data_IF_923821142952
#
_entry.id   IF_923821142952
#
_cell.length_a   1.000
_cell.length_b   1.000
_cell.length_c   1.000
_cell.angle_alpha   90.00
_cell.angle_beta   90.00
_cell.angle_gamma   90.00
#
_symmetry.space_group_name_H-M   'P 1'
#
loop_
_entity.id
_entity.type
_entity.pdbx_description
1 polymer ?
#
# COMPACT_ATOMS: atom_id res chain seq x y z
N UNK A 1 -10.21 7.45 6.13
CA UNK A 1 -10.44 6.16 6.18
C UNK A 1 -11.31 6.86 7.72
N UNK A 2 -11.87 6.13 7.95
CA UNK A 2 -13.07 6.21 9.47
C UNK A 2 -12.86 5.22 10.25
N UNK A 3 -12.60 5.43 11.45
CA UNK A 3 -12.48 4.57 12.63
C UNK A 3 -13.02 4.91 13.96
N UNK A 4 -13.57 3.91 15.09
CA UNK A 4 -13.75 4.40 15.93
C UNK A 4 -13.63 5.84 16.66
N UNK A 5 -12.05 5.83 16.75
CA UNK A 5 -11.32 6.76 17.40
C UNK A 5 -10.87 7.92 16.83
N UNK A 6 -11.25 8.37 15.30
CA UNK A 6 -10.84 9.32 14.44
C UNK A 6 -11.03 8.95 13.19
N UNK A 7 -10.66 9.93 12.61
CA UNK A 7 -10.12 9.83 11.19
C UNK A 7 -8.13 9.67 10.41
N UNK A 8 -8.01 9.06 9.16
CA UNK A 8 -7.26 9.28 8.35
C UNK A 8 -7.41 9.54 7.37
N UNK A 9 -6.75 10.52 6.31
CA UNK A 9 -6.86 11.14 5.22
C UNK A 9 -5.29 10.68 4.89
N UNK A 10 -5.15 10.63 3.18
CA UNK A 10 -4.36 10.50 2.69
C UNK A 10 -4.67 11.19 1.26
N UNK A 11 -3.76 12.19 0.84
CA UNK A 11 -4.00 12.89 -0.77
C UNK A 11 -2.77 13.60 -1.18
N UNK A 12 -1.68 13.34 -2.00
CA UNK A 12 -1.94 12.15 -3.30
C UNK A 12 -1.58 10.80 -2.34
N UNK A 13 -2.43 9.97 -2.65
CA UNK A 13 -2.46 8.15 -1.94
C UNK A 13 -1.35 7.34 -2.82
N UNK A 14 -1.53 7.48 -4.24
CA UNK A 14 -0.67 6.70 -4.77
C UNK A 14 -0.07 7.57 -5.91
N UNK A 15 0.23 8.76 -5.98
CA UNK A 15 0.93 9.59 -6.96
C UNK A 15 2.57 8.99 -6.56
N UNK A 16 3.52 9.76 -7.34
CA UNK A 16 5.09 9.62 -7.08
C UNK A 16 5.28 11.24 -6.39
N UNK A 17 4.36 11.63 -6.19
CA UNK A 17 4.49 12.77 -5.26
C UNK A 17 4.54 13.16 -3.84
N UNK A 18 5.37 13.45 -2.94
CA UNK A 18 5.01 13.58 -1.28
C UNK A 18 3.45 13.44 -0.59
N UNK A 19 3.59 11.91 -0.31
CA UNK A 19 2.36 11.59 0.18
C UNK A 19 2.00 12.42 1.59
N UNK A 20 0.61 13.28 1.56
CA UNK A 20 0.80 14.25 2.49
C UNK A 20 -0.66 13.31 3.16
N UNK A 21 -0.78 13.22 4.44
CA UNK A 21 -1.69 12.52 5.43
C UNK A 21 -1.97 13.42 6.51
N UNK A 22 -3.58 13.34 6.90
CA UNK A 22 -3.74 13.89 8.07
C UNK A 22 -4.59 13.20 8.92
N UNK A 23 -4.57 12.90 10.34
CA UNK A 23 -5.10 12.00 11.54
C UNK A 23 -5.62 13.13 12.46
N UNK A 24 -6.60 12.74 12.88
CA UNK A 24 -7.64 12.96 13.69
C UNK A 24 -6.28 13.88 15.06
N UNK A 25 -5.11 13.10 15.00
CA UNK A 25 -4.08 14.26 15.67
C UNK A 25 -3.35 15.33 15.01
N UNK A 26 -3.21 15.74 13.94
CA UNK A 26 -2.86 16.37 13.18
C UNK A 26 -1.89 15.93 11.82
N UNK A 27 -0.93 16.62 11.35
CA UNK A 27 -0.25 16.46 10.32
C UNK A 27 0.45 15.04 10.16
N UNK A 28 0.34 13.89 9.05
CA UNK A 28 1.12 12.60 9.78
C UNK A 28 2.29 12.90 8.85
N UNK A 29 3.32 12.61 9.51
CA UNK A 29 4.80 13.24 8.59
C UNK A 29 5.09 11.64 8.62
N UNK A 30 5.76 11.13 7.64
CA UNK A 30 6.35 10.27 7.10
C UNK A 30 7.80 10.35 6.45
N UNK A 31 8.66 9.33 6.30
CA UNK A 31 9.69 9.89 6.13
C UNK A 31 9.66 9.18 4.17
N UNK A 32 10.07 10.17 3.49
CA UNK A 32 10.23 10.59 2.06
C UNK A 32 11.07 9.38 1.26
N UNK A 33 10.30 8.03 1.49
CA UNK A 33 11.37 6.67 0.51
C UNK A 33 10.51 6.58 -0.74
N UNK A 34 11.34 6.91 -2.23
CA UNK A 34 10.91 6.36 -3.11
C UNK A 34 10.09 4.74 -3.23
N UNK A 35 8.71 4.52 -3.15
CA UNK A 35 8.16 2.80 -2.91
C UNK A 35 9.00 2.10 -3.68
N UNK A 36 9.28 2.51 -5.17
CA UNK A 36 9.67 1.32 -5.90
C UNK A 36 11.20 1.28 -5.47
N UNK A 37 11.82 1.93 -4.99
CA UNK A 37 13.36 1.66 -4.61
C UNK A 37 13.20 0.71 -3.36
N UNK A 38 12.73 1.11 -2.40
CA UNK A 38 12.13 0.08 -1.37
C UNK A 38 11.63 -0.92 -1.77
N UNK A 39 10.86 -0.81 -2.70
CA UNK A 39 10.14 -2.91 -3.56
C UNK A 39 11.62 -3.26 -3.93
N UNK A 40 12.33 -2.94 -4.99
CA UNK A 40 13.65 -3.33 -5.53
C UNK A 40 14.28 -3.91 -4.64
N UNK A 41 14.79 -2.98 -3.42
CA UNK A 41 16.00 -3.56 -2.82
C UNK A 41 15.44 -4.62 -2.16
N UNK A 42 14.10 -4.60 -1.25
CA UNK A 42 13.40 -5.52 -0.94
C UNK A 42 13.33 -7.39 -0.95
N UNK A 43 13.25 -7.02 -2.85
CA UNK A 43 13.37 -8.18 -3.77
C UNK A 43 14.47 -9.03 -3.78
N UNK A 44 15.51 -7.43 -4.11
CA UNK A 44 16.84 -7.94 -4.38
C UNK A 44 17.74 -8.87 -3.14
N UNK A 45 17.08 -8.27 -1.83
CA UNK A 45 17.45 -9.22 -0.17
C UNK A 45 16.75 -10.14 -0.31
N UNK A 46 15.29 -10.24 -0.68
CA UNK A 46 14.58 -12.25 -0.76
C UNK A 46 15.51 -12.65 -1.77
N UNK A 47 15.77 -12.51 -2.54
CA UNK A 47 16.97 -13.79 -3.25
C UNK A 47 18.42 -13.79 -3.11
N UNK A 48 19.13 -12.61 -2.09
CA UNK A 48 20.16 -13.10 -1.82
C UNK A 48 20.23 -13.86 -0.36
N UNK A 49 19.44 -13.27 0.57
CA UNK A 49 19.40 -14.07 1.84
C UNK A 49 18.30 -15.16 1.97
N UNK A 50 17.12 -15.27 1.12
CA UNK A 50 16.38 -16.59 1.30
C UNK A 50 15.22 -15.90 2.26
N UNK A 51 14.90 -14.77 1.87
CA UNK A 51 13.94 -14.02 3.06
C UNK A 51 12.49 -14.72 3.04
N UNK A 52 11.66 -14.26 3.84
CA UNK A 52 10.12 -14.26 3.77
C UNK A 52 9.55 -13.16 2.58
N UNK A 53 9.07 -13.11 1.53
CA UNK A 53 8.26 -12.16 0.90
C UNK A 53 6.87 -11.39 1.43
N UNK A 54 7.19 -10.09 1.97
CA UNK A 54 6.34 -9.72 2.52
C UNK A 54 5.18 -9.35 2.07
N UNK A 55 4.55 -9.65 0.36
CA UNK A 55 3.64 -9.41 -0.40
C UNK A 55 3.69 -10.82 -1.46
N UNK A 56 3.20 -11.72 -0.96
CA UNK A 56 3.45 -12.62 -1.94
C UNK A 56 2.39 -12.93 -3.26
N UNK A 57 2.51 -13.54 -4.12
CA UNK A 57 1.51 -14.05 -4.81
C UNK A 57 -0.20 -14.57 -4.83
N UNK A 58 -0.31 -14.61 -3.05
CA UNK A 58 -1.52 -15.21 -2.97
C UNK A 58 -2.29 -13.96 -2.84
N UNK A 59 -1.70 -12.73 -1.97
CA UNK A 59 -2.26 -11.25 -2.11
C UNK A 59 -2.91 -11.00 -3.27
N UNK A 60 -1.80 -10.58 -4.27
CA UNK A 60 -2.67 -10.75 -5.56
C UNK A 60 -3.74 -11.43 -5.78
N UNK A 61 -3.67 -12.38 -5.96
CA UNK A 61 -5.08 -13.15 -6.06
C UNK A 61 -6.20 -13.40 -5.65
N UNK A 62 -5.88 -12.64 -4.39
CA UNK A 62 -7.18 -12.95 -3.61
C UNK A 62 -7.78 -10.59 -4.14
N UNK A 63 -6.69 -10.31 -4.01
CA UNK A 63 -7.10 -8.66 -5.08
C UNK A 63 -7.78 -9.20 -6.41
N UNK A 64 -7.67 -9.81 -7.47
CA UNK A 64 -8.07 -10.03 -8.96
C UNK A 64 -9.13 -10.74 -8.38
N UNK A 65 -9.58 -11.49 -7.78
CA UNK A 65 -10.93 -11.99 -7.48
C UNK A 65 -11.81 -11.10 -6.46
N UNK A 66 -11.66 -10.01 -5.70
CA UNK A 66 -12.62 -9.04 -5.66
C UNK A 66 -12.98 -8.14 -7.28
N UNK A 67 -11.64 -7.89 -7.79
CA UNK A 67 -11.88 -7.11 -9.23
C UNK A 67 -12.82 -7.55 -9.87
N UNK A 68 -12.61 -9.15 -10.16
CA UNK A 68 -13.68 -10.01 -10.71
C UNK A 68 -14.62 -10.04 -10.37
N UNK A 69 -15.18 -9.61 -9.21
CA UNK A 69 -16.81 -9.97 -8.58
C UNK A 69 -17.15 -8.58 -8.39
N UNK A 70 -16.18 -7.60 -8.82
CA UNK A 70 -17.06 -5.77 -8.75
C UNK A 70 -17.16 -5.69 -10.91
N UNK A 71 -16.56 -6.78 -11.28
CA UNK A 71 -16.88 -6.28 -12.56
C UNK A 71 -18.20 -7.01 -13.27
N UNK A 72 -18.18 -8.35 -12.51
CA UNK A 72 -19.58 -9.31 -12.39
C UNK A 72 -20.85 -7.91 -11.76
N UNK A 73 -20.76 -7.67 -10.64
CA UNK A 73 -22.07 -7.07 -9.97
C UNK A 73 -22.06 -5.58 -10.83
N UNK A 74 -21.30 -5.10 -11.96
CA UNK A 74 -21.39 -3.97 -12.40
C UNK A 74 -21.80 -4.01 -14.24
N UNK A 75 -22.02 -5.47 -14.31
CA UNK A 75 -22.06 -6.12 -15.87
C UNK A 75 -24.12 -5.98 -15.46
#
# INVERSE_FOLDING_TARGET
>A
MNGEKGFAEIHPSSGYAPIKGRIYKGELRASHITDQTLQMDGMAQIIFDVNVVPVDGEEVVKDLKIIDTIYLVVK
#
